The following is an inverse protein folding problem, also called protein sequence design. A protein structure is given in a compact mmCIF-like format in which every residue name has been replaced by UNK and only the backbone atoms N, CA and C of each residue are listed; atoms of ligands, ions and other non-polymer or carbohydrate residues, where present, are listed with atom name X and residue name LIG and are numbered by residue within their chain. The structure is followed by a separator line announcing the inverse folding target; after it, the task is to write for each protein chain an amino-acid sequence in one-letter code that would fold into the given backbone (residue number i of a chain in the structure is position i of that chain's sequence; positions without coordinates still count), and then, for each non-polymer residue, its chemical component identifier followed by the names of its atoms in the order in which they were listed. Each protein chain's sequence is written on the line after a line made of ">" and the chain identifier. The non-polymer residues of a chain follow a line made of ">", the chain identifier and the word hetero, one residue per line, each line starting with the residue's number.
data_IF_947157823605
#
_entry.id   IF_947157823605
#
_cell.length_a   1.000
_cell.length_b   1.000
_cell.length_c   1.000
_cell.angle_alpha   90.00
_cell.angle_beta   90.00
_cell.angle_gamma   90.00
#
_symmetry.space_group_name_H-M   'P 1'
#
loop_
_entity.id
_entity.type
_entity.pdbx_description
1 polymer ?
#
# COMPACT_ATOMS: atom_id res chain seq x y z
N UNK A 1 -18.06 6.29 -6.55
CA UNK A 1 -18.06 7.59 -8.01
C UNK A 1 -20.11 7.95 -8.29
N UNK A 2 -20.47 6.22 -8.49
CA UNK A 2 -21.61 6.77 -8.98
C UNK A 2 -22.61 7.20 -7.97
N UNK A 3 -22.40 6.67 -6.89
CA UNK A 3 -23.61 7.68 -5.29
C UNK A 3 -23.35 9.06 -5.50
N UNK A 4 -22.02 9.84 -5.61
CA UNK A 4 -21.73 10.96 -5.49
C UNK A 4 -22.26 11.66 -6.31
N UNK A 5 -22.37 10.96 -7.71
CA UNK A 5 -22.80 11.77 -9.02
C UNK A 5 -24.07 11.58 -9.24
N UNK A 6 -25.04 10.67 -8.40
CA UNK A 6 -26.12 10.59 -8.02
C UNK A 6 -26.97 11.94 -7.08
N UNK A 7 -26.08 11.79 -6.32
CA UNK A 7 -26.52 12.41 -5.44
C UNK A 7 -26.24 14.14 -5.49
N UNK A 8 -25.16 14.56 -6.45
CA UNK A 8 -25.11 16.24 -6.89
C UNK A 8 -26.05 16.43 -7.87
N UNK A 9 -26.67 14.93 -8.61
CA UNK A 9 -27.43 15.53 -10.13
C UNK A 9 -28.76 16.72 -9.46
N UNK A 10 -29.13 16.25 -8.71
CA UNK A 10 -30.39 17.49 -8.29
C UNK A 10 -29.90 18.51 -8.23
N UNK A 11 -29.25 18.98 -7.17
CA UNK A 11 -28.66 19.97 -6.77
C UNK A 11 -27.87 20.87 -8.11
N UNK A 12 -27.77 20.01 -8.67
CA UNK A 12 -26.89 20.81 -10.03
C UNK A 12 -27.50 21.18 -11.36
N UNK A 13 -28.53 20.07 -11.50
CA UNK A 13 -28.97 19.91 -12.77
C UNK A 13 -30.63 21.02 -12.34
N UNK A 14 -31.20 21.32 -11.29
CA UNK A 14 -32.47 21.52 -10.71
C UNK A 14 -32.38 23.22 -10.15
N UNK A 15 -31.19 24.05 -10.58
CA UNK A 15 -30.91 25.59 -10.36
C UNK A 15 -32.31 26.43 -10.26
N UNK A 16 -32.36 27.18 -9.27
CA UNK A 16 -33.52 27.87 -8.98
C UNK A 16 -32.78 29.39 -9.37
N UNK A 17 -33.65 30.35 -10.08
CA UNK A 17 -33.06 31.10 -10.26
C UNK A 17 -32.47 32.04 -9.34
N UNK A 18 -31.66 33.20 -9.14
CA UNK A 18 -31.28 34.01 -7.62
C UNK A 18 -32.52 35.16 -7.79
N UNK A 19 -33.02 35.52 -8.97
CA UNK A 19 -34.06 36.50 -8.92
C UNK A 19 -35.16 36.25 -10.04
N UNK A 20 -35.70 36.67 -9.92
CA UNK A 20 -37.06 36.52 -10.82
C UNK A 20 -37.19 38.04 -12.55
N UNK A 21 -35.81 38.00 -12.56
CA UNK A 21 -34.88 38.87 -13.79
C UNK A 21 -34.61 37.99 -14.82
N UNK A 22 -34.84 38.25 -15.94
CA UNK A 22 -34.02 37.70 -17.36
C UNK A 22 -32.72 37.20 -17.47
N UNK A 23 -31.88 38.14 -16.31
CA UNK A 23 -30.66 37.36 -16.54
C UNK A 23 -30.34 36.31 -15.55
N UNK A 24 -31.33 36.47 -14.36
CA UNK A 24 -30.76 35.23 -13.73
C UNK A 24 -31.52 33.53 -13.86
N UNK A 25 -32.66 34.15 -14.70
CA UNK A 25 -33.16 33.13 -14.85
C UNK A 25 -32.49 32.37 -16.53
N UNK A 26 -31.83 33.24 -17.21
CA UNK A 26 -31.15 32.66 -18.13
C UNK A 26 -29.40 32.22 -17.88
N UNK A 27 -29.28 32.30 -16.77
CA UNK A 27 -27.94 31.93 -15.77
C UNK A 27 -28.11 30.93 -15.08
N UNK A 28 -29.45 30.53 -14.48
CA UNK A 28 -29.70 29.39 -13.76
C UNK A 28 -30.03 28.58 -14.92
N UNK A 29 -30.56 28.78 -16.30
CA UNK A 29 -30.82 27.48 -17.49
C UNK A 29 -29.29 27.18 -17.75
N UNK A 30 -28.46 28.00 -17.83
CA UNK A 30 -27.11 27.84 -18.29
C UNK A 30 -26.41 26.55 -17.59
N UNK A 31 -26.29 27.21 -16.28
CA UNK A 31 -25.36 26.00 -15.31
C UNK A 31 -26.70 24.76 -14.96
N UNK A 32 -28.12 24.48 -15.34
CA UNK A 32 -28.90 23.49 -15.37
C UNK A 32 -28.30 22.65 -16.45
N UNK A 33 -28.47 23.19 -17.84
CA UNK A 33 -28.12 22.21 -19.36
C UNK A 33 -26.67 21.77 -18.97
N UNK A 34 -25.34 22.69 -18.55
CA UNK A 34 -24.19 22.28 -18.06
C UNK A 34 -24.18 20.87 -17.24
N UNK A 35 -25.28 21.10 -16.00
CA UNK A 35 -25.12 19.78 -14.92
C UNK A 35 -25.90 18.92 -15.88
N UNK A 36 -27.14 18.83 -16.54
CA UNK A 36 -27.41 17.72 -17.26
C UNK A 36 -26.25 17.02 -18.46
N UNK A 37 -25.06 17.37 -18.76
CA UNK A 37 -24.29 17.57 -19.76
C UNK A 37 -23.10 16.65 -18.91
N UNK A 38 -23.04 17.26 -17.90
CA UNK A 38 -22.01 16.84 -16.97
C UNK A 38 -22.74 14.92 -16.31
N UNK A 39 -23.90 15.11 -16.41
CA UNK A 39 -24.37 13.96 -16.15
C UNK A 39 -24.22 13.09 -16.62
N UNK A 40 -24.49 13.23 -18.04
CA UNK A 40 -24.48 12.02 -19.09
C UNK A 40 -23.01 12.04 -19.20
N UNK A 41 -21.63 12.79 -19.46
CA UNK A 41 -20.52 12.25 -19.43
C UNK A 41 -20.24 11.51 -17.94
N UNK A 42 -20.39 11.60 -17.07
CA UNK A 42 -20.67 11.32 -15.55
C UNK A 42 -21.13 9.41 -15.89
N UNK A 43 -21.69 9.50 -16.85
CA UNK A 43 -22.92 7.91 -16.69
C UNK A 43 -22.30 7.21 -17.59
N UNK A 44 -21.13 7.80 -18.55
CA UNK A 44 -20.68 6.91 -19.74
C UNK A 44 -19.23 6.79 -19.17
N UNK A 45 -18.73 7.72 -18.26
CA UNK A 45 -17.08 7.32 -17.32
C UNK A 45 -17.54 6.23 -15.93
N UNK A 46 -18.77 6.00 -16.00
CA UNK A 46 -19.25 4.67 -14.62
C UNK A 46 -19.67 4.09 -15.93
N UNK A 47 -20.13 3.81 -16.81
CA UNK A 47 -20.19 2.32 -17.69
C UNK A 47 -18.82 1.85 -18.40
N UNK A 48 -17.83 2.79 -18.83
CA UNK A 48 -16.48 2.41 -19.05
C UNK A 48 -15.55 2.16 -17.88
N UNK A 49 -15.73 2.63 -16.89
CA UNK A 49 -15.36 2.36 -15.51
C UNK A 49 -15.46 0.65 -15.72
N UNK A 50 -16.73 0.33 -15.14
CA UNK A 50 -17.11 -0.96 -15.05
C UNK A 50 -16.68 -2.38 -15.96
N UNK A 51 -16.60 -1.92 -17.67
CA UNK A 51 -16.28 -2.72 -19.00
C UNK A 51 -14.83 -2.56 -18.64
N UNK A 52 -13.65 -1.79 -18.18
CA UNK A 52 -12.83 -1.98 -17.77
C UNK A 52 -12.50 -2.82 -17.19
N UNK A 53 -12.61 -2.55 -15.56
CA UNK A 53 -12.86 -3.48 -14.89
C UNK A 53 -13.08 -4.94 -15.18
N UNK A 54 -14.61 -5.19 -15.89
CA UNK A 54 -14.66 -6.73 -16.30
C UNK A 54 -14.23 -7.47 -17.43
N UNK A 55 -12.99 -6.55 -18.34
CA UNK A 55 -12.00 -6.71 -18.84
C UNK A 55 -10.31 -6.93 -18.13
N UNK A 56 -10.23 -6.38 -17.05
CA UNK A 56 -9.22 -6.72 -16.73
C UNK A 56 -9.48 -8.10 -15.32
N UNK A 57 -10.66 -8.08 -15.44
CA UNK A 57 -10.89 -9.67 -14.29
C UNK A 57 -10.76 -10.93 -15.45
N UNK A 58 -11.75 -10.59 -16.72
CA UNK A 58 -11.71 -11.66 -17.95
C UNK A 58 -10.13 -12.15 -18.01
N UNK A 59 -9.40 -11.08 -18.07
CA UNK A 59 -7.49 -11.47 -18.24
C UNK A 59 -7.15 -11.61 -17.49
N UNK A 60 -7.23 -11.66 -16.45
CA UNK A 60 -6.76 -12.55 -15.20
C UNK A 60 -6.63 -13.65 -15.52
N UNK A 61 -8.11 -14.22 -15.22
CA UNK A 61 -8.79 -15.16 -15.51
C UNK A 61 -8.45 -16.22 -16.76
N UNK A 62 -7.83 -15.65 -17.86
CA UNK A 62 -7.12 -16.19 -19.24
C UNK A 62 -5.84 -16.36 -18.73
N UNK A 63 -4.86 -15.51 -18.11
CA UNK A 63 -3.86 -15.53 -17.46
C UNK A 63 -3.42 -16.98 -16.71
N UNK A 64 -4.40 -16.84 -15.71
CA UNK A 64 -4.41 -17.72 -14.82
C UNK A 64 -4.70 -19.62 -15.46
N UNK A 65 -5.25 -19.53 -16.46
CA UNK A 65 -5.88 -20.55 -17.18
C UNK A 65 -4.68 -21.03 -17.98
N UNK A 66 -3.81 -20.14 -18.79
CA UNK A 66 -2.88 -20.01 -19.47
C UNK A 66 -1.68 -20.50 -18.68
N UNK A 67 -1.34 -20.15 -17.49
CA UNK A 67 -0.13 -20.23 -16.59
C UNK A 67 -0.61 -22.03 -16.16
N UNK A 68 -1.16 -21.79 -16.05
CA UNK A 68 -1.99 -23.14 -15.49
C UNK A 68 -1.51 -24.42 -15.84
N UNK A 69 -1.79 -24.34 -17.67
CA UNK A 69 -1.76 -25.07 -18.45
C UNK A 69 -0.54 -25.34 -18.77
N UNK A 70 0.34 -24.28 -19.31
CA UNK A 70 2.04 -23.85 -18.98
C UNK A 70 2.65 -24.59 -17.85
N UNK A 71 2.38 -25.01 -16.78
CA UNK A 71 3.24 -24.90 -15.64
C UNK A 71 2.67 -27.00 -15.55
N UNK A 72 1.39 -27.40 -15.98
CA UNK A 72 1.11 -28.89 -16.16
C UNK A 72 2.02 -29.21 -17.43
N UNK A 73 2.82 -28.70 -18.70
CA UNK A 73 3.30 -29.30 -19.37
C UNK A 73 4.86 -28.97 -19.09
N UNK A 74 5.38 -27.79 -18.53
CA UNK A 74 6.58 -28.07 -17.81
C UNK A 74 6.80 -28.76 -17.22
N UNK A 75 6.09 -29.31 -16.29
CA UNK A 75 5.90 -30.77 -14.95
C UNK A 75 6.04 -31.82 -15.79
N UNK A 76 5.31 -32.04 -16.94
CA UNK A 76 5.36 -33.41 -17.50
C UNK A 76 6.39 -33.33 -18.30
N UNK A 77 6.69 -32.29 -19.07
CA UNK A 77 8.18 -32.25 -19.51
C UNK A 77 9.69 -32.96 -18.30
N UNK A 78 9.72 -32.17 -17.39
CA UNK A 78 10.71 -32.09 -16.75
C UNK A 78 10.53 -33.57 -15.98
N UNK A 79 9.46 -34.32 -15.76
CA UNK A 79 9.47 -35.21 -15.22
C UNK A 79 9.79 -36.58 -16.38
N UNK A 80 9.07 -36.47 -17.49
CA UNK A 80 9.19 -37.20 -18.46
C UNK A 80 10.82 -37.30 -19.57
N UNK A 81 11.33 -36.18 -19.63
CA UNK A 81 12.81 -36.06 -20.31
C UNK A 81 13.80 -36.84 -19.63
N UNK A 82 13.80 -36.94 -18.31
CA UNK A 82 15.08 -37.95 -18.03
C UNK A 82 14.74 -38.85 -17.72
N UNK A 83 13.54 -39.40 -18.20
CA UNK A 83 12.97 -40.71 -17.67
C UNK A 83 12.89 -41.36 -19.01
N UNK A 84 12.73 -40.91 -20.20
CA UNK A 84 12.37 -41.05 -21.51
C UNK A 84 14.72 -41.01 -22.39
N UNK A 85 14.97 -40.32 -21.02
CA UNK A 85 16.59 -40.94 -21.29
C UNK A 85 17.25 -41.81 -20.71
N UNK A 86 16.66 -42.17 -19.75
CA UNK A 86 17.21 -43.55 -18.87
C UNK A 86 16.60 -45.05 -19.42
N UNK A 87 15.10 -44.61 -19.46
CA UNK A 87 14.05 -46.24 -19.80
C UNK A 87 13.42 -46.26 -21.20
N UNK A 88 14.01 -45.24 -22.18
CA UNK A 88 13.24 -45.18 -23.21
C UNK A 88 12.09 -44.95 -23.41
N UNK A 89 11.13 -44.43 -22.08
CA UNK A 89 9.77 -44.45 -22.34
C UNK A 89 9.36 -43.38 -21.10
N UNK A 90 8.18 -42.19 -21.56
CA UNK A 90 7.99 -41.50 -20.36
C UNK A 90 7.22 -42.22 -18.93
N UNK A 91 7.24 -41.34 -17.88
CA UNK A 91 7.28 -42.17 -16.69
C UNK A 91 5.11 -41.76 -16.70
N UNK A 92 4.87 -41.14 -17.41
CA UNK A 92 3.64 -40.10 -17.23
C UNK A 92 2.84 -40.52 -18.91
N UNK A 93 2.25 -41.33 -18.87
CA UNK A 93 1.94 -41.55 -20.02
C UNK A 93 0.65 -40.70 -20.65
N UNK A 94 0.67 -39.87 -22.24
CA UNK A 94 -0.45 -39.12 -22.67
C UNK A 94 -1.58 -39.35 -22.31
N UNK A 95 -2.05 -40.61 -22.05
CA UNK A 95 -3.36 -41.05 -21.85
C UNK A 95 -3.82 -41.34 -20.17
N UNK A 96 -3.02 -40.60 -18.98
CA UNK A 96 -3.61 -40.80 -17.83
C UNK A 96 -3.66 -39.06 -17.42
N UNK A 97 -4.91 -38.34 -18.53
CA UNK A 97 -4.55 -37.00 -18.33
C UNK A 97 -6.36 -36.68 -17.42
N UNK A 98 -6.98 -38.00 -16.90
CA UNK A 98 -7.74 -38.22 -16.41
C UNK A 98 -7.57 -38.43 -14.46
N UNK A 99 -6.21 -38.64 -14.52
CA UNK A 99 -5.72 -38.87 -12.95
C UNK A 99 -5.21 -37.64 -12.91
N UNK A 100 -4.15 -36.81 -13.64
CA UNK A 100 -3.65 -35.74 -13.92
C UNK A 100 -4.81 -34.53 -13.93
N UNK A 101 -5.94 -34.49 -14.28
CA UNK A 101 -7.32 -33.56 -14.17
C UNK A 101 -7.63 -34.02 -13.02
N UNK A 102 -7.69 -35.03 -12.09
CA UNK A 102 -8.39 -34.97 -10.75
C UNK A 102 -7.10 -34.21 -9.74
N UNK A 103 -6.12 -34.25 -9.94
CA UNK A 103 -5.36 -33.83 -9.06
C UNK A 103 -5.24 -32.37 -9.61
N UNK A 104 -5.02 -31.81 -10.82
CA UNK A 104 -5.52 -30.54 -11.40
C UNK A 104 -6.62 -29.85 -10.81
N UNK A 105 -7.89 -30.43 -10.64
CA UNK A 105 -8.87 -30.10 -9.50
C UNK A 105 -8.68 -29.69 -8.63
N UNK A 106 -7.91 -30.60 -8.04
CA UNK A 106 -7.83 -29.92 -6.09
C UNK A 106 -5.93 -28.97 -6.15
N UNK A 107 -5.16 -28.76 -7.47
CA UNK A 107 -4.42 -28.07 -7.52
C UNK A 107 -5.27 -26.47 -7.94
N UNK A 108 -6.29 -26.31 -9.00
CA UNK A 108 -6.72 -25.71 -9.46
C UNK A 108 -7.64 -24.78 -8.34
N UNK A 109 -8.59 -25.61 -7.44
CA UNK A 109 -9.11 -25.31 -6.03
C UNK A 109 -8.18 -25.04 -5.54
N UNK A 110 -6.86 -25.23 -4.89
CA UNK A 110 -5.83 -24.69 -4.19
C UNK A 110 -5.40 -23.17 -4.76
N UNK A 111 -5.39 -23.01 -6.46
CA UNK A 111 -4.84 -21.84 -6.65
C UNK A 111 -6.24 -21.04 -6.11
N UNK A 112 -7.35 -21.19 -6.83
CA UNK A 112 -8.54 -20.10 -6.81
C UNK A 112 -8.73 -19.90 -5.01
N UNK A 113 -8.85 -20.74 -4.11
CA UNK A 113 -8.37 -20.17 -2.59
C UNK A 113 -7.47 -18.84 -2.43
N UNK A 114 -5.99 -19.29 -2.86
CA UNK A 114 -4.90 -18.26 -2.92
C UNK A 114 -5.79 -16.93 -3.59
N UNK A 115 -5.86 -17.22 -4.84
CA UNK A 115 -6.67 -16.05 -5.61
C UNK A 115 -7.26 -14.89 -4.71
N UNK A 116 -8.25 -15.94 -3.75
CA UNK A 116 -9.25 -15.29 -2.89
C UNK A 116 -8.48 -14.46 -1.84
N UNK A 117 -7.65 -15.14 -0.97
CA UNK A 117 -6.99 -14.39 0.00
C UNK A 117 -6.34 -13.42 -0.69
N UNK A 118 -5.61 -13.13 -1.89
CA UNK A 118 -4.74 -12.31 -2.44
C UNK A 118 -5.90 -10.64 -2.49
N UNK A 119 -7.44 -10.93 -3.46
CA UNK A 119 -7.87 -10.38 -3.30
C UNK A 119 -8.57 -9.63 -1.57
N UNK A 120 -9.31 -10.79 -0.32
CA UNK A 120 -9.69 -10.34 0.02
C UNK A 120 -8.26 -9.44 0.98
N UNK A 121 -7.27 -9.51 1.35
CA UNK A 121 -6.21 -9.02 1.74
C UNK A 121 -6.05 -7.93 1.01
N UNK A 122 -6.06 -7.61 -0.24
CA UNK A 122 -6.09 -6.49 -0.57
C UNK A 122 -6.92 -5.58 -0.81
N UNK A 123 -8.31 -6.35 -0.49
CA UNK A 123 -9.37 -5.36 -0.23
C UNK A 123 -9.05 -4.69 1.29
N UNK A 124 -8.91 -5.16 2.59
CA UNK A 124 -8.68 -4.93 3.63
C UNK A 124 -7.92 -4.30 3.49
N UNK A 125 -6.43 -4.26 3.31
CA UNK A 125 -5.27 -3.15 2.88
C UNK A 125 -6.14 -1.86 2.28
N UNK A 126 -7.16 -1.73 1.68
CA UNK A 126 -7.52 -0.57 0.63
C UNK A 126 -8.43 -0.11 1.41
N UNK A 127 -9.29 -0.68 2.43
CA UNK A 127 -10.19 -0.62 2.99
C UNK A 127 -9.70 0.09 4.19
N UNK A 128 -8.12 -0.35 4.76
CA UNK A 128 -7.74 -0.15 6.24
C UNK A 128 -7.64 1.61 5.71
N UNK A 129 -6.91 1.59 4.70
CA UNK A 129 -6.08 2.91 3.75
C UNK A 129 -7.23 4.33 3.66
N UNK A 130 -8.67 3.26 3.22
CA UNK A 130 -9.55 4.34 2.91
C UNK A 130 -9.97 5.11 3.97
N UNK A 131 -10.38 3.89 5.15
CA UNK A 131 -10.86 4.19 6.60
C UNK A 131 -9.85 5.37 7.36
N UNK A 132 -8.77 5.19 7.51
CA UNK A 132 -7.46 6.45 7.60
C UNK A 132 -7.55 7.67 6.96
N UNK A 133 -7.65 7.51 5.37
CA UNK A 133 -8.26 8.84 4.62
C UNK A 133 -8.84 9.69 5.57
N UNK A 134 -10.58 8.44 5.70
CA UNK A 134 -11.50 9.70 5.63
C UNK A 134 -11.40 10.42 7.06
N UNK A 135 -10.98 9.03 8.35
CA UNK A 135 -11.78 9.67 9.81
C UNK A 135 -10.26 10.27 10.31
N UNK A 136 -9.43 10.45 9.58
CA UNK A 136 -7.86 11.01 10.20
C UNK A 136 -6.96 12.09 8.88
N UNK A 137 -6.70 11.97 7.82
CA UNK A 137 -5.72 12.29 6.92
C UNK A 137 -6.95 13.58 6.24
N UNK A 138 -8.23 13.01 5.71
CA UNK A 138 -9.15 14.30 5.08
C UNK A 138 -9.51 15.32 5.82
N UNK A 139 -10.08 14.91 7.03
CA UNK A 139 -9.73 15.87 8.57
C UNK A 139 -9.21 17.02 8.96
N UNK A 140 -7.93 16.59 8.94
CA UNK A 140 -6.66 17.06 9.42
C UNK A 140 -6.31 18.29 8.34
N UNK A 141 -5.98 17.78 7.13
CA UNK A 141 -6.06 18.28 5.87
C UNK A 141 -6.97 19.62 5.76
N UNK A 142 -8.40 18.98 6.16
CA UNK A 142 -9.06 20.35 6.26
C UNK A 142 -9.13 21.49 6.84
N UNK A 143 -8.56 20.98 8.33
CA UNK A 143 -8.03 21.82 9.58
C UNK A 143 -6.92 22.55 8.60
N UNK A 144 -6.37 22.17 8.40
CA UNK A 144 -4.73 23.00 7.73
C UNK A 144 -5.55 23.57 6.78
N UNK A 145 -6.06 23.77 5.74
CA UNK A 145 -6.64 24.81 4.45
C UNK A 145 -7.49 25.78 5.16
N UNK A 146 -8.65 25.39 6.74
CA UNK A 146 -9.21 26.20 7.13
C UNK A 146 -8.45 27.25 7.98
N UNK A 147 -7.07 26.75 8.59
CA UNK A 147 -6.63 27.67 10.22
C UNK A 147 -6.97 29.27 9.50
N UNK A 148 -6.18 29.68 8.36
CA UNK A 148 -6.06 31.25 7.88
C UNK A 148 -7.43 31.72 7.70
N UNK A 149 -8.10 31.13 7.15
CA UNK A 149 -9.35 31.59 6.43
C UNK A 149 -9.77 32.15 7.80
N UNK A 150 -10.09 30.68 8.48
CA UNK A 150 -10.54 31.16 10.21
C UNK A 150 -9.90 32.08 11.18
N UNK A 151 -8.52 32.51 10.79
CA UNK A 151 -7.77 33.39 11.88
C UNK A 151 -8.34 34.69 11.26
N UNK A 152 -8.64 34.88 9.67
CA UNK A 152 -8.82 36.28 9.15
C UNK A 152 -10.25 36.48 9.40
N UNK A 153 -11.19 35.47 9.19
CA UNK A 153 -12.67 35.63 9.81
C UNK A 153 -12.89 36.07 11.24
N UNK A 154 -12.28 35.54 12.19
CA UNK A 154 -11.92 35.50 13.33
C UNK A 154 -11.29 37.27 14.01
N UNK A 155 -10.17 37.65 13.18
CA UNK A 155 -9.77 38.62 13.29
C UNK A 155 -10.71 39.85 13.24
N UNK A 156 -11.18 40.05 12.25
CA UNK A 156 -12.47 40.69 11.02
C UNK A 156 -13.95 40.78 12.78
N UNK A 157 -13.92 39.80 12.25
CA UNK A 157 -15.14 39.28 13.70
C UNK A 157 -15.29 40.18 14.47
N UNK A 158 -14.04 40.03 15.58
CA UNK A 158 -13.09 40.26 17.07
C UNK A 158 -12.74 42.17 16.84
N UNK A 159 -12.46 42.56 15.87
CA UNK A 159 -12.04 43.43 15.34
C UNK A 159 -10.29 43.47 16.22
N UNK A 160 -10.15 42.86 16.41
CA UNK A 160 -8.58 42.22 16.76
C UNK A 160 -7.44 42.20 15.45
N UNK A 161 -6.43 42.87 15.10
CA UNK A 161 -5.65 42.40 13.95
C UNK A 161 -4.62 41.76 14.10
N UNK A 162 -4.03 41.63 15.52
CA UNK A 162 -3.19 40.77 15.81
C UNK A 162 -2.64 39.84 15.27
N UNK A 163 -3.98 38.40 15.30
CA UNK A 163 -3.90 37.54 14.65
C UNK A 163 -2.98 37.61 12.86
N UNK A 164 -3.54 38.45 12.07
CA UNK A 164 -3.48 38.74 10.80
C UNK A 164 -1.93 39.01 10.57
N UNK A 165 -1.14 39.96 11.80
CA UNK A 165 0.02 40.07 11.75
C UNK A 165 1.04 38.58 11.81
N UNK A 166 0.63 37.81 12.50
CA UNK A 166 1.45 36.70 12.78
C UNK A 166 1.36 35.56 11.50
N UNK A 167 0.55 35.79 10.27
CA UNK A 167 0.13 34.85 9.50
C UNK A 167 1.34 35.20 8.47
N UNK A 168 2.12 35.90 7.81
CA UNK A 168 3.49 36.43 6.92
C UNK A 168 4.27 35.61 7.66
N UNK A 169 4.71 35.72 8.87
CA UNK A 169 5.61 34.72 10.14
C UNK A 169 5.24 33.55 10.15
N UNK A 170 4.58 33.05 9.66
CA UNK A 170 4.15 31.46 10.65
C UNK A 170 3.96 30.84 8.98
N UNK A 171 3.44 31.49 7.77
CA UNK A 171 4.02 31.06 6.67
C UNK A 171 5.09 30.92 5.96
N UNK A 172 6.21 31.94 6.14
CA UNK A 172 7.58 31.47 5.99
C UNK A 172 8.51 30.65 7.21
N UNK A 173 7.51 30.52 8.39
CA UNK A 173 8.09 29.26 9.07
C UNK A 173 7.69 27.96 8.47
N UNK A 174 6.79 27.95 7.92
CA UNK A 174 6.22 26.45 7.35
C UNK A 174 7.06 26.44 6.43
N UNK A 175 7.16 27.32 5.46
CA UNK A 175 7.82 27.34 4.47
C UNK A 175 8.62 26.64 4.28
N UNK A 176 9.89 27.02 5.35
CA UNK A 176 10.96 26.22 5.81
C UNK A 176 10.75 24.84 6.88
N UNK A 177 10.21 24.75 7.09
CA UNK A 177 9.65 23.33 7.82
C UNK A 177 9.52 22.28 6.74
N UNK A 178 8.57 22.83 5.73
CA UNK A 178 8.53 22.06 4.86
C UNK A 178 9.69 21.52 3.67
N UNK A 179 10.18 22.57 3.84
CA UNK A 179 11.56 22.64 3.04
C UNK A 179 12.83 21.41 3.42
N UNK A 180 12.62 21.65 4.68
CA UNK A 180 13.31 21.15 6.08
C UNK A 180 12.53 19.45 5.55
N UNK A 181 11.26 19.46 6.21
CA UNK A 181 10.99 17.84 5.87
C UNK A 181 11.17 17.10 4.58
N UNK A 182 11.73 17.93 3.19
CA UNK A 182 11.71 17.06 1.87
C UNK A 182 13.67 17.63 1.63
N UNK A 183 14.25 18.46 2.48
CA UNK A 183 15.98 18.26 1.93
C UNK A 183 16.90 17.60 3.08
N UNK A 184 16.07 17.59 4.47
CA UNK A 184 16.76 17.01 5.68
C UNK A 184 16.97 15.76 5.63
N UNK A 185 18.68 15.16 5.48
CA UNK A 185 19.08 14.20 5.56
C UNK A 185 19.04 13.37 6.66
N UNK A 186 19.32 12.74 6.74
CA UNK A 186 19.21 11.31 8.33
C UNK A 186 19.44 12.21 9.63
N UNK A 187 18.70 12.73 10.62
CA UNK A 187 19.27 13.17 11.88
C UNK A 187 18.36 12.87 12.96
N UNK A 188 19.07 13.06 14.09
CA UNK A 188 18.74 12.63 15.34
C UNK A 188 17.78 13.23 15.97
N UNK A 189 16.49 12.49 16.07
CA UNK A 189 15.36 14.06 16.91
C UNK A 189 15.39 14.10 18.21
N UNK A 190 15.72 12.81 18.82
CA UNK A 190 15.39 12.94 20.14
C UNK A 190 16.40 12.46 20.99
N UNK A 191 16.93 12.55 22.64
CA UNK A 191 17.75 11.18 23.32
C UNK A 191 17.11 11.83 24.14
N UNK A 192 16.73 10.98 24.87
CA UNK A 192 16.30 10.57 26.33
C UNK A 192 16.61 9.54 27.32
N UNK A 193 17.05 9.95 28.28
CA UNK A 193 17.52 9.62 29.58
C UNK A 193 16.24 8.66 30.63
N UNK A 194 15.98 7.44 30.36
CA UNK A 194 15.75 6.78 31.63
C UNK A 194 15.48 5.69 32.33
N UNK A 195 15.00 5.20 33.60
CA UNK A 195 16.01 4.37 34.72
C UNK A 195 16.10 2.86 34.01
N UNK A 196 15.13 2.99 33.25
CA UNK A 196 15.13 1.54 32.11
C UNK A 196 16.35 1.84 30.90
N UNK A 197 16.78 2.64 30.42
CA UNK A 197 17.81 2.92 29.70
C UNK A 197 17.71 4.27 28.72
N UNK A 198 18.47 3.68 27.57
CA UNK A 198 18.81 5.62 26.38
C UNK A 198 17.79 5.36 25.67
N UNK A 199 17.00 5.86 25.37
CA UNK A 199 16.11 6.23 23.97
C UNK A 199 16.59 7.30 23.07
N UNK A 200 16.81 6.73 21.87
CA UNK A 200 17.19 7.86 20.82
C UNK A 200 16.74 7.45 19.57
N UNK A 201 16.23 8.53 19.32
CA UNK A 201 15.04 8.93 18.06
C UNK A 201 15.84 9.32 16.56
N UNK A 202 15.59 9.26 15.64
CA UNK A 202 16.07 9.33 14.49
C UNK A 202 15.02 9.95 14.00
N UNK A 203 15.09 10.76 12.80
CA UNK A 203 13.98 10.97 11.46
C UNK A 203 14.57 11.03 10.06
N UNK A 204 14.41 10.33 8.91
CA UNK A 204 15.00 10.46 7.92
C UNK A 204 14.43 11.15 7.14
N UNK A 205 14.69 12.07 5.99
CA UNK A 205 14.11 12.71 4.95
C UNK A 205 13.39 12.06 4.37
N UNK A 206 11.88 12.58 3.83
CA UNK A 206 10.74 12.17 3.15
C UNK A 206 11.49 11.78 2.00
N UNK A 207 12.24 11.73 0.70
CA UNK A 207 12.83 10.92 -0.12
C UNK A 207 13.61 9.68 0.37
N UNK A 208 14.41 9.67 1.37
CA UNK A 208 14.60 8.62 1.90
C UNK A 208 13.85 7.66 2.81
N UNK A 209 12.58 8.31 3.28
CA UNK A 209 11.79 6.91 3.54
C UNK A 209 11.10 6.54 2.99
N UNK A 210 10.61 7.28 1.65
CA UNK A 210 9.80 7.03 0.20
C UNK A 210 10.63 5.79 -0.33
N UNK A 211 11.86 6.15 -0.34
CA UNK A 211 13.00 5.31 -0.99
C UNK A 211 12.84 3.93 -0.43
N UNK A 212 13.27 4.25 0.99
CA UNK A 212 12.89 2.72 1.91
C UNK A 212 11.75 1.87 1.54
N UNK A 213 10.46 2.64 2.15
CA UNK A 213 9.31 2.11 1.40
C UNK A 213 8.82 1.45 -0.08
N UNK A 214 9.85 2.39 -0.61
CA UNK A 214 9.29 1.70 -2.03
C UNK A 214 10.09 0.05 -2.15
N UNK A 215 11.20 0.12 -1.88
CA UNK A 215 11.93 -1.43 -1.66
C UNK A 215 11.03 -2.95 -0.80
N UNK A 216 10.36 -2.16 -0.13
CA UNK A 216 9.41 -3.22 0.89
C UNK A 216 8.62 -3.69 -0.39
N UNK A 217 7.83 -3.58 -1.31
CA UNK A 217 7.12 -4.63 -2.10
C UNK A 217 8.19 -5.31 -3.04
N UNK A 218 9.35 -5.12 -3.99
CA UNK A 218 9.99 -5.83 -4.33
C UNK A 218 10.85 -7.09 -3.59
N UNK A 219 11.12 -6.35 -2.32
CA UNK A 219 11.82 -7.42 -1.12
C UNK A 219 10.80 -8.72 -0.92
N UNK A 220 9.11 -8.35 -0.47
CA UNK A 220 8.47 -8.97 0.21
C UNK A 220 8.39 -10.47 -1.69
N UNK A 221 7.83 -9.52 -2.21
CA UNK A 221 7.91 -10.61 -3.59
C UNK A 221 8.91 -11.30 -4.03
N UNK A 222 10.31 -11.23 -3.70
CA UNK A 222 11.18 -11.55 -3.71
C UNK A 222 11.65 -13.14 -3.08
N UNK A 223 10.97 -12.78 -1.59
CA UNK A 223 11.28 -13.48 -0.55
C UNK A 223 9.89 -14.65 -0.56
N UNK A 224 8.49 -14.41 -1.29
CA UNK A 224 7.50 -15.14 -1.96
C UNK A 224 8.01 -16.07 -2.89
N UNK A 225 8.70 -15.44 -3.96
CA UNK A 225 9.04 -16.21 -4.63
C UNK A 225 10.16 -17.35 -4.42
N UNK A 226 11.33 -16.94 -3.51
CA UNK A 226 11.62 -17.82 -2.59
C UNK A 226 11.49 -19.32 -2.32
N UNK A 227 10.20 -18.51 -1.19
CA UNK A 227 9.31 -19.27 -0.52
C UNK A 227 8.66 -20.37 -1.22
N UNK A 228 8.09 -20.31 -2.74
CA UNK A 228 7.47 -21.17 -3.79
C UNK A 228 8.59 -21.72 -4.35
N UNK A 229 9.47 -21.56 -4.61
CA UNK A 229 10.34 -22.70 -5.06
C UNK A 229 11.32 -23.52 -4.01
N UNK A 230 11.61 -23.39 -2.87
CA UNK A 230 11.68 -23.96 -1.83
C UNK A 230 10.50 -25.10 -1.71
N UNK A 231 9.40 -24.39 -2.07
CA UNK A 231 8.30 -25.41 -1.72
C UNK A 231 8.13 -26.31 -2.75
N UNK A 232 8.21 -25.92 -3.79
CA UNK A 232 8.40 -27.06 -4.68
C UNK A 232 9.27 -27.97 -5.22
N UNK A 233 10.76 -27.36 -4.46
CA UNK A 233 12.07 -28.51 -4.89
C UNK A 233 11.51 -29.28 -3.40
N UNK A 234 11.19 -29.22 -2.39
CA UNK A 234 10.85 -29.77 -1.39
C UNK A 234 9.53 -30.65 -1.31
N UNK A 235 8.71 -30.38 -2.59
CA UNK A 235 7.44 -31.36 -3.15
C UNK A 235 8.07 -32.75 -3.73
N UNK A 236 9.39 -32.20 -4.59
CA UNK A 236 10.05 -32.85 -5.51
C UNK A 236 10.57 -33.86 -4.80
N UNK A 237 11.76 -33.39 -4.07
CA UNK A 237 12.55 -34.34 -3.43
C UNK A 237 11.80 -35.62 -2.35
N UNK A 238 10.85 -35.29 -1.86
CA UNK A 238 9.68 -36.22 -1.31
C UNK A 238 8.60 -37.29 -2.51
N UNK A 239 8.87 -37.23 -3.65
CA UNK A 239 7.45 -37.39 -4.43
C UNK A 239 6.35 -37.02 -4.51
N UNK A 240 6.55 -35.94 -4.01
CA UNK A 240 4.95 -34.95 -4.03
C UNK A 240 4.55 -34.77 -5.12
N UNK A 241 4.08 -35.16 -6.21
CA UNK A 241 4.23 -34.19 -7.71
C UNK A 241 2.67 -33.11 -7.49
N UNK A 242 1.76 -33.79 -6.79
CA UNK A 242 0.64 -33.33 -6.08
C UNK A 242 0.97 -31.35 -5.86
N UNK A 243 2.01 -31.89 -4.68
CA UNK A 243 2.42 -30.67 -4.02
C UNK A 243 2.96 -29.89 -4.82
N UNK A 244 4.19 -30.03 -5.35
CA UNK A 244 5.25 -29.22 -6.51
C UNK A 244 4.35 -28.73 -7.89
N UNK A 245 3.12 -29.23 -8.30
CA UNK A 245 2.32 -28.63 -8.82
C UNK A 245 1.35 -27.16 -8.22
N UNK A 246 0.91 -27.54 -7.32
CA UNK A 246 0.45 -26.97 -6.36
C UNK A 246 1.15 -25.48 -5.99
N UNK A 247 2.63 -25.54 -5.63
CA UNK A 247 3.51 -24.65 -5.79
C UNK A 247 3.79 -24.23 -6.29
N UNK A 248 4.07 -24.74 -7.36
CA UNK A 248 3.95 -23.99 -8.94
C UNK A 248 2.83 -23.08 -9.57
N UNK A 249 1.64 -23.73 -9.01
CA UNK A 249 0.73 -23.01 -10.10
C UNK A 249 -0.10 -21.70 -8.49
N UNK A 250 0.37 -21.68 -7.69
CA UNK A 250 0.17 -20.36 -6.59
C UNK A 250 0.96 -19.68 -6.46
N UNK A 251 2.71 -19.94 -6.63
CA UNK A 251 4.10 -19.05 -7.08
C UNK A 251 3.68 -17.81 -7.76
N UNK A 252 2.98 -17.64 -8.64
CA UNK A 252 2.43 -16.45 -9.02
C UNK A 252 1.49 -15.34 -7.81
N UNK A 253 0.53 -16.23 -7.89
CA UNK A 253 -0.40 -15.48 -6.74
C UNK A 253 0.36 -14.61 -5.57
N UNK A 254 1.24 -16.12 -4.89
CA UNK A 254 2.02 -15.35 -3.74
C UNK A 254 2.68 -14.53 -4.06
N UNK A 255 3.36 -14.51 -4.78
CA UNK A 255 4.33 -13.38 -5.36
C UNK A 255 3.62 -11.72 -5.31
N UNK A 256 2.67 -11.74 -6.04
CA UNK A 256 1.53 -10.34 -6.17
C UNK A 256 1.16 -9.92 -4.44
N UNK A 257 0.73 -11.14 -4.33
CA UNK A 257 -0.08 -11.26 -3.00
C UNK A 257 1.10 -10.61 -1.74
N UNK A 258 2.44 -11.20 -1.84
CA UNK A 258 3.34 -10.55 -1.48
C UNK A 258 4.36 -9.00 -1.43
N UNK A 259 3.93 -8.55 -3.03
CA UNK A 259 3.89 -7.47 -3.23
C UNK A 259 3.05 -6.31 -3.00
N UNK A 260 2.38 -6.83 -2.93
CA UNK A 260 1.17 -5.52 -2.82
C UNK A 260 0.47 -5.38 -1.28
N UNK A 261 0.86 -6.82 -0.21
CA UNK A 261 -0.13 -6.98 0.98
C UNK A 261 1.45 -7.56 1.98
N UNK A 262 1.98 -8.04 1.08
CA UNK A 262 3.32 -8.75 2.00
C UNK A 262 3.81 -7.53 3.70
N UNK A 263 3.69 -8.54 4.92
CA UNK A 263 4.12 -8.17 5.81
C UNK A 263 5.07 -8.75 6.45
N UNK A 264 6.25 -8.26 6.52
CA UNK A 264 7.50 -9.09 6.83
C UNK A 264 8.50 -8.51 7.96
N UNK A 265 8.72 -8.82 9.35
CA UNK A 265 9.97 -7.98 9.89
C UNK A 265 11.30 -8.64 9.48
N UNK A 266 12.12 -8.08 9.08
CA UNK A 266 13.46 -8.41 9.07
C UNK A 266 14.72 -8.12 10.37
N UNK A 267 14.79 -9.24 10.81
CA UNK A 267 15.53 -9.13 12.36
C UNK A 267 16.78 -9.09 12.00
N UNK A 268 17.63 -7.70 12.12
CA UNK A 268 19.11 -8.18 11.61
C UNK A 268 19.88 -7.84 13.03
N UNK A 269 21.02 -8.58 13.24
CA UNK A 269 21.55 -8.46 14.24
C UNK A 269 23.27 -8.27 13.88
N UNK A 270 23.83 -6.87 14.77
CA UNK A 270 25.20 -6.42 14.38
C UNK A 270 25.99 -6.46 14.93
N UNK A 271 26.59 -7.27 15.41
CA UNK A 271 27.82 -7.62 16.44
C UNK A 271 29.34 -7.09 15.88
N UNK A 272 29.19 -6.00 16.87
CA UNK A 272 30.31 -5.11 17.30
C UNK A 272 31.42 -5.41 18.32
N UNK A 273 32.68 -5.00 18.50
CA UNK A 273 33.37 -5.64 19.63
C UNK A 273 33.10 -5.02 20.94
N UNK A 274 32.12 -5.66 22.09
CA UNK A 274 31.40 -5.21 23.10
C UNK A 274 29.53 -4.32 22.43
N UNK A 275 29.39 -4.51 21.56
CA UNK A 275 27.99 -3.98 21.14
C UNK A 275 26.86 -5.36 20.06
N UNK A 276 25.95 -5.31 20.69
CA UNK A 276 24.95 -6.27 19.96
C UNK A 276 23.65 -5.04 19.52
N UNK A 277 23.72 -5.03 17.88
CA UNK A 277 22.61 -4.04 17.86
C UNK A 277 21.54 -5.17 17.22
N UNK A 278 20.56 -5.44 17.86
CA UNK A 278 19.36 -6.39 16.69
C UNK A 278 18.39 -4.90 16.35
N UNK A 279 17.75 -4.77 14.96
CA UNK A 279 17.34 -4.08 14.41
C UNK A 279 16.11 -4.66 13.75
N UNK A 280 14.57 -4.15 14.04
CA UNK A 280 13.86 -5.21 13.41
C UNK A 280 12.79 -4.13 12.69
N UNK A 281 13.09 -4.41 11.13
CA UNK A 281 12.81 -3.46 9.89
C UNK A 281 11.45 -4.04 9.26
N UNK A 282 10.82 -3.29 9.91
CA UNK A 282 9.43 -3.66 9.11
C UNK A 282 9.58 -3.20 7.50
N UNK A 283 9.21 -4.75 6.65
CA UNK A 283 9.16 -4.97 5.34
C UNK A 283 7.61 -5.06 5.08
N UNK A 284 7.22 -4.31 3.98
CA UNK A 284 5.55 -4.40 3.94
C UNK A 284 5.35 -4.32 2.39
N UNK A 285 4.86 -4.83 1.98
CA UNK A 285 4.13 -5.04 0.30
C UNK A 285 3.82 -3.31 0.33
N UNK A 286 3.15 -3.01 -0.99
CA UNK A 286 2.56 -1.76 -1.25
C UNK A 286 1.97 -0.98 -0.55
N UNK A 287 0.76 -1.88 0.20
CA UNK A 287 -0.49 -1.67 0.46
C UNK A 287 -0.33 -1.62 2.03
N UNK A 288 0.59 -2.50 2.49
CA UNK A 288 0.80 -2.89 4.11
C UNK A 288 0.91 -1.62 4.83
N UNK A 289 0.40 -1.98 5.91
CA UNK A 289 0.66 -1.03 7.00
C UNK A 289 1.51 -0.51 7.76
N UNK A 290 1.55 1.04 7.85
CA UNK A 290 3.01 1.96 8.87
C UNK A 290 3.24 1.29 10.38
N UNK A 291 4.49 0.90 10.20
CA UNK A 291 4.77 0.58 11.62
C UNK A 291 5.85 1.32 11.84
N UNK A 292 6.35 1.41 13.27
CA UNK A 292 7.31 2.69 13.82
C UNK A 292 8.74 1.21 13.76
N UNK A 293 9.44 1.86 13.20
CA UNK A 293 11.25 1.42 13.10
C UNK A 293 11.81 1.12 14.57
N UNK A 294 12.15 0.25 15.08
CA UNK A 294 12.94 -0.58 16.24
C UNK A 294 13.58 -1.14 16.73
N UNK A 295 14.76 -0.36 16.64
CA UNK A 295 16.13 -1.40 17.23
C UNK A 295 16.64 -1.35 18.49
N UNK A 296 16.98 -2.26 19.15
CA UNK A 296 17.55 -2.03 20.76
C UNK A 296 19.26 -2.80 20.36
N UNK A 297 20.18 -1.89 20.93
CA UNK A 297 21.26 -2.26 21.08
C UNK A 297 21.50 -2.68 22.64
N UNK A 298 22.24 -3.59 22.95
CA UNK A 298 22.60 -4.17 24.53
C UNK A 298 24.35 -3.90 24.26
N UNK A 299 24.61 -3.54 25.56
CA UNK A 299 25.99 -2.73 25.87
C UNK A 299 26.32 -3.91 27.24
N UNK A 300 27.12 -5.22 26.52
CA UNK A 300 27.02 -6.37 27.80
C UNK A 300 27.96 -5.60 28.95
N UNK A 301 28.48 -4.36 28.97
CA UNK A 301 29.66 -3.99 29.61
C UNK A 301 29.38 -2.52 30.91
N UNK A 302 28.14 -2.32 30.26
CA UNK A 302 27.49 -1.57 31.18
C UNK A 302 25.96 -1.55 31.81
N UNK A 303 25.72 -2.18 33.41
CA UNK A 303 24.27 -2.28 33.36
C UNK A 303 23.40 -1.34 33.44
N UNK A 304 24.03 0.18 33.68
CA UNK A 304 22.95 1.15 33.50
C UNK A 304 22.68 1.44 32.15
N UNK A 305 23.22 0.82 31.05
CA UNK A 305 23.08 1.58 29.50
C UNK A 305 22.71 0.55 28.81
N UNK A 306 21.88 -0.95 29.61
CA UNK A 306 21.73 -2.17 29.15
C UNK A 306 20.83 -2.33 27.94
N UNK A 307 20.16 -1.13 27.63
CA UNK A 307 19.09 -1.05 26.28
C UNK A 307 19.32 0.36 26.22
N UNK A 308 20.17 0.13 25.04
CA UNK A 308 19.55 1.70 24.01
C UNK A 308 18.31 1.25 22.64
N UNK A 309 17.55 2.05 23.08
CA UNK A 309 16.12 1.89 22.37
C UNK A 309 16.41 2.83 21.16
N UNK A 310 16.13 2.44 19.75
CA UNK A 310 16.26 3.67 18.76
C UNK A 310 15.09 3.60 17.96
N UNK A 311 14.38 4.29 17.74
CA UNK A 311 13.20 4.83 17.06
C UNK A 311 13.46 5.75 16.11
N UNK A 312 12.32 5.16 15.09
CA UNK A 312 12.38 5.90 13.86
C UNK A 312 11.38 6.07 13.12
N UNK A 313 10.96 6.38 12.17
CA UNK A 313 9.82 7.01 11.26
C UNK A 313 9.08 5.83 10.96
N UNK A 314 7.99 6.09 10.59
CA UNK A 314 7.26 4.43 10.50
C UNK A 314 7.64 4.39 9.17
N UNK A 315 7.74 2.69 9.38
CA UNK A 315 7.89 2.11 7.84
C UNK A 315 6.80 0.81 7.00
N UNK A 316 6.76 1.05 6.25
CA UNK A 316 5.56 0.49 5.29
C UNK A 316 5.49 0.32 4.04
N UNK A 317 4.33 0.39 3.48
CA UNK A 317 3.71 0.26 2.07
C UNK A 317 3.69 1.73 1.78
N UNK A 318 4.13 1.97 0.72
CA UNK A 318 4.87 2.83 -0.47
C UNK A 318 3.46 3.61 0.12
N UNK A 319 1.90 3.00 -0.22
CA UNK A 319 0.49 3.42 -1.00
C UNK A 319 0.35 4.34 0.61
N UNK A 320 0.79 3.55 1.74
CA UNK A 320 0.11 3.75 2.98
C UNK A 320 0.91 5.10 3.48
N UNK A 321 2.36 5.03 3.22
CA UNK A 321 3.05 6.07 3.31
C UNK A 321 2.45 7.29 2.91
N UNK A 322 2.53 7.22 1.29
CA UNK A 322 1.76 8.66 0.55
C UNK A 322 0.62 9.11 0.88
N UNK A 323 -0.48 8.37 1.54
CA UNK A 323 -1.66 8.17 1.81
C UNK A 323 -2.02 9.00 3.41
N UNK A 324 -1.02 8.25 4.10
CA UNK A 324 -1.18 8.36 5.93
C UNK A 324 -0.04 9.34 5.94
N UNK A 325 1.06 9.13 6.06
CA UNK A 325 2.04 9.95 6.56
C UNK A 325 2.68 11.01 5.87
N UNK A 326 2.52 11.27 4.85
CA UNK A 326 2.85 12.28 4.00
C UNK A 326 1.79 13.59 4.34
N UNK A 327 0.94 13.40 4.43
CA UNK A 327 -0.37 14.39 4.63
C UNK A 327 -0.39 14.68 5.97
N UNK A 328 -0.15 14.21 6.76
CA UNK A 328 -0.01 14.21 8.40
C UNK A 328 1.56 15.24 8.42
N UNK A 329 2.48 14.81 7.64
CA UNK A 329 3.55 15.49 8.26
C UNK A 329 3.63 16.83 7.39
N UNK A 330 3.15 16.96 6.42
CA UNK A 330 2.76 18.27 5.42
C UNK A 330 1.87 19.23 6.39
N UNK A 331 0.50 18.39 7.25
CA UNK A 331 0.12 19.73 8.14
C UNK A 331 0.73 19.90 9.14
N UNK A 332 1.59 18.82 9.58
CA UNK A 332 2.61 19.44 11.29
C UNK A 332 3.15 20.21 10.85
N UNK A 333 3.63 20.30 9.87
CA UNK A 333 4.61 21.80 9.10
C UNK A 333 3.95 22.84 9.06
N UNK A 334 2.60 22.71 8.42
CA UNK A 334 2.03 24.12 7.76
C UNK A 334 1.01 24.64 8.53
N UNK A 335 0.89 24.28 10.07
CA UNK A 335 -0.06 24.40 10.79
C UNK A 335 0.46 24.40 12.32
N UNK A 336 1.62 25.11 12.28
CA UNK A 336 2.19 25.69 13.90
C UNK A 336 1.27 25.38 15.17
#
# INVERSE_FOLDING_TARGET
>A
LGEASAAAAGPTTALVAAAEDEVSTGIAALFGAFGQEYQLLSSQAQAFHEQFVNLLNASAVAYQSAEAANAGQILLTAVNAPAEALLGQPLIAAGTGAAVSQNAGSSAAAASSITGSLIADTATNLQRIGNTWANKTAPTLLQAVTHYPQLISTSLATGNPLPLLAIPVQLAQSSTAVYQAFSSPVSLSTASFSPSGLSLGFNLGLPELLALNALGAPVNAAMAGGTSATSFMGALSTGNVAGAATALLSAPNNIVDAFLNGHQELSMQLLLPGLTVTADIPVSGLLGPLEPFTATATLPGLPLLNALTITGPPLGGLVSTLVEYVPELLVTTLVP
#
